data_IF_095753983029
#
_entry.id   IF_095753983029
#
_cell.length_a   1.000
_cell.length_b   1.000
_cell.length_c   1.000
_cell.angle_alpha   90.00
_cell.angle_beta   90.00
_cell.angle_gamma   90.00
#
_symmetry.space_group_name_H-M   'P 1'
#
loop_
_entity.id
_entity.type
_entity.pdbx_description
1 polymer ?
#
# COMPACT_ATOMS: atom_id res chain seq x y z
N UNK A 1 24.71 20.76 -14.82
CA UNK A 1 24.83 19.70 -14.64
C UNK A 1 23.74 19.24 -13.77
N UNK A 2 23.59 20.51 -12.58
CA UNK A 2 22.55 20.23 -12.05
C UNK A 2 21.13 19.76 -11.71
N UNK A 3 20.49 20.61 -13.24
CA UNK A 3 19.43 20.27 -13.69
C UNK A 3 18.60 19.17 -14.21
N UNK A 4 19.62 18.34 -15.04
CA UNK A 4 19.32 16.66 -15.33
C UNK A 4 19.34 15.94 -14.68
N UNK A 5 19.74 16.01 -13.35
CA UNK A 5 19.61 15.20 -11.82
C UNK A 5 18.49 15.13 -11.07
N UNK A 6 17.73 16.40 -10.98
CA UNK A 6 16.78 16.88 -10.63
C UNK A 6 15.84 16.63 -11.00
N UNK A 7 15.57 16.61 -12.83
CA UNK A 7 14.75 15.95 -13.49
C UNK A 7 14.50 14.60 -13.17
N UNK A 8 15.42 13.77 -13.34
CA UNK A 8 15.34 11.96 -13.50
C UNK A 8 15.04 11.96 -11.86
N UNK A 9 15.13 12.54 -11.02
CA UNK A 9 14.66 12.02 -9.27
C UNK A 9 13.27 12.44 -9.56
N UNK A 10 12.62 13.56 -10.30
CA UNK A 10 11.34 13.91 -10.34
C UNK A 10 10.72 12.91 -11.35
N UNK A 11 11.08 12.13 -12.10
CA UNK A 11 10.27 11.29 -13.37
C UNK A 11 10.55 10.04 -12.54
N UNK A 12 11.33 9.48 -11.67
CA UNK A 12 11.05 8.42 -10.67
C UNK A 12 10.44 8.73 -9.57
N UNK A 13 10.06 9.54 -8.80
CA UNK A 13 8.78 10.07 -7.67
C UNK A 13 7.37 10.21 -8.98
N UNK A 14 7.44 10.23 -9.80
CA UNK A 14 6.23 9.91 -10.88
C UNK A 14 5.81 8.42 -10.76
N UNK A 15 6.74 7.98 -10.96
CA UNK A 15 6.65 6.04 -12.04
C UNK A 15 6.71 5.33 -10.10
N UNK A 16 6.87 5.74 -9.26
CA UNK A 16 6.38 5.42 -7.80
C UNK A 16 5.00 5.96 -7.98
N UNK A 17 4.69 7.19 -7.60
CA UNK A 17 3.33 7.51 -7.89
C UNK A 17 2.11 6.49 -9.08
N UNK A 18 2.36 6.17 -10.03
CA UNK A 18 2.21 5.62 -10.75
C UNK A 18 1.65 4.36 -10.07
N UNK A 19 2.28 3.41 -9.82
CA UNK A 19 2.79 2.23 -8.81
C UNK A 19 1.65 2.37 -7.64
N UNK A 20 1.66 3.14 -7.04
CA UNK A 20 0.92 3.30 -5.66
C UNK A 20 -0.60 3.86 -6.63
N UNK A 21 -0.76 4.64 -7.42
CA UNK A 21 -2.49 4.70 -8.02
C UNK A 21 -2.32 3.41 -8.83
N UNK A 22 -1.60 2.89 -9.91
CA UNK A 22 -2.08 1.33 -10.13
C UNK A 22 -2.56 0.27 -8.91
N UNK A 23 -1.86 0.31 -8.00
CA UNK A 23 -2.02 -0.70 -6.97
C UNK A 23 -3.30 -0.12 -6.41
N UNK A 24 -3.84 0.91 -5.96
CA UNK A 24 -5.15 1.64 -5.01
C UNK A 24 -6.09 0.77 -6.38
N UNK A 25 -5.93 1.09 -7.66
CA UNK A 25 -7.53 1.46 -7.97
C UNK A 25 -7.61 -0.41 -8.59
N UNK A 26 -6.24 -1.32 -8.62
CA UNK A 26 -6.76 -2.44 -8.96
C UNK A 26 -6.97 -3.30 -7.63
N UNK A 27 -7.08 -2.81 -6.13
CA UNK A 27 -7.67 -3.15 -5.06
C UNK A 27 -8.72 -2.77 -5.11
N UNK A 28 -9.33 -1.79 -5.68
CA UNK A 28 -10.40 -0.84 -5.31
C UNK A 28 -11.68 -1.89 -6.46
N UNK A 29 -10.94 -2.22 -7.77
CA UNK A 29 -11.61 -3.42 -8.49
C UNK A 29 -12.40 -4.48 -7.99
N UNK A 30 -10.84 -5.42 -7.62
CA UNK A 30 -11.15 -6.55 -6.78
C UNK A 30 -12.25 -6.45 -5.29
N UNK A 31 -12.08 -5.25 -4.83
CA UNK A 31 -13.10 -5.26 -4.50
C UNK A 31 -14.68 -5.24 -4.52
N UNK A 32 -14.92 -4.16 -6.04
CA UNK A 32 -16.07 -4.07 -6.13
C UNK A 32 -16.50 -5.14 -6.99
N UNK A 33 -15.50 -5.71 -7.16
CA UNK A 33 -15.91 -7.21 -8.37
C UNK A 33 -16.36 -8.19 -7.16
N UNK A 34 -16.21 -8.61 -6.36
CA UNK A 34 -15.97 -9.54 -4.89
C UNK A 34 -16.97 -9.72 -4.19
N UNK A 35 -17.47 -7.90 -3.72
CA UNK A 35 -18.27 -7.63 -2.71
C UNK A 35 -19.81 -6.75 -2.99
N UNK A 36 -20.64 -7.26 -2.54
CA UNK A 36 -22.26 -6.30 -3.09
C UNK A 36 -22.02 -4.90 -2.47
N UNK A 37 -21.90 -3.69 -3.06
CA UNK A 37 -21.88 -2.28 -2.82
C UNK A 37 -22.78 -2.00 -1.56
N UNK A 38 -24.33 -2.80 -1.51
CA UNK A 38 -25.22 -2.54 -0.33
C UNK A 38 -24.68 -3.20 1.21
N UNK A 39 -23.83 -3.84 0.90
CA UNK A 39 -23.26 -4.77 2.20
C UNK A 39 -22.09 -4.40 3.13
N UNK A 40 -21.95 -3.58 4.39
CA UNK A 40 -20.84 -3.41 5.18
C UNK A 40 -19.86 -3.85 5.08
N UNK A 41 -19.24 -4.74 4.90
CA UNK A 41 -17.81 -5.26 4.48
C UNK A 41 -17.65 -4.45 3.34
N UNK A 42 -18.48 -4.06 2.13
CA UNK A 42 -17.79 -3.24 1.11
C UNK A 42 -17.77 -1.96 1.65
N UNK A 43 -18.53 -1.15 2.22
CA UNK A 43 -18.11 0.12 3.02
C UNK A 43 -16.52 0.00 3.41
N UNK A 44 -16.70 -0.67 4.64
CA UNK A 44 -15.44 -0.53 5.56
C UNK A 44 -14.18 -1.49 4.31
N UNK A 45 -13.99 -1.62 3.40
CA UNK A 45 -13.18 -2.07 2.57
C UNK A 45 -12.69 -0.38 1.70
N UNK A 46 -13.79 -0.08 1.74
CA UNK A 46 -13.69 1.20 0.89
C UNK A 46 -12.85 2.70 1.58
N UNK A 47 -13.33 2.40 2.74
CA UNK A 47 -12.79 3.44 3.79
C UNK A 47 -11.18 2.85 4.64
N UNK A 48 -11.59 1.43 4.57
CA UNK A 48 -9.50 1.28 4.83
C UNK A 48 -8.58 1.62 3.07
N UNK A 49 -9.28 1.52 1.94
CA UNK A 49 -8.53 2.02 0.78
C UNK A 49 -8.22 3.48 0.74
N UNK A 50 -9.27 4.14 1.57
CA UNK A 50 -9.26 6.05 1.82
C UNK A 50 -8.19 5.81 2.88
N UNK A 51 -8.50 5.48 3.90
CA UNK A 51 -7.40 5.46 5.02
C UNK A 51 -5.99 5.25 4.80
N UNK A 52 -5.87 3.71 3.38
CA UNK A 52 -4.70 3.95 3.34
C UNK A 52 -3.98 5.17 1.85
N UNK A 53 -5.00 5.47 1.52
CA UNK A 53 -4.47 6.50 0.91
C UNK A 53 -4.04 7.54 1.15
N UNK A 54 -4.45 8.55 2.35
CA UNK A 54 -4.25 9.31 3.35
C UNK A 54 -3.32 8.86 3.59
N UNK A 55 -2.81 7.88 4.67
CA UNK A 55 -1.59 7.47 5.26
C UNK A 55 -0.37 7.52 4.17
N UNK A 56 -0.58 6.82 3.19
CA UNK A 56 0.52 7.37 2.47
C UNK A 56 1.09 8.78 1.92
N UNK A 57 -0.19 9.73 2.06
CA UNK A 57 -0.15 11.07 1.33
C UNK A 57 0.99 11.55 2.91
N UNK A 58 0.28 11.31 3.97
CA UNK A 58 0.98 12.24 4.94
C UNK A 58 2.64 11.21 5.61
N UNK A 59 2.81 10.15 4.96
CA UNK A 59 4.33 9.14 4.90
C UNK A 59 4.86 10.15 4.02
N UNK A 60 4.46 10.59 3.10
CA UNK A 60 5.45 11.45 2.01
C UNK A 60 5.63 12.63 2.47
N UNK A 61 5.12 13.48 3.01
CA UNK A 61 4.90 14.50 3.41
C UNK A 61 5.77 14.74 4.76
N UNK A 62 6.10 14.10 6.15
CA UNK A 62 6.69 14.24 6.91
C UNK A 62 8.36 13.78 6.71
N UNK A 63 9.30 13.97 6.89
CA UNK A 63 10.65 14.01 7.26
C UNK A 63 11.48 13.10 7.79
N UNK A 64 10.52 11.55 7.99
CA UNK A 64 10.53 10.77 8.39
C UNK A 64 12.16 10.08 8.64
N UNK A 65 12.93 9.17 9.68
CA UNK A 65 14.29 8.68 9.41
C UNK A 65 13.43 7.22 8.09
N UNK A 66 14.57 7.40 7.31
CA UNK A 66 14.38 6.50 6.41
C UNK A 66 14.84 4.87 7.29
N UNK A 67 15.73 4.25 7.94
CA UNK A 67 16.17 3.74 8.76
C UNK A 67 15.19 2.95 9.36
N UNK A 68 14.18 3.86 10.22
CA UNK A 68 12.91 3.46 11.18
C UNK A 68 11.95 3.27 9.83
N UNK A 69 11.74 3.85 8.93
CA UNK A 69 10.86 3.65 7.95
C UNK A 69 11.08 2.22 7.31
N UNK A 70 12.33 1.59 7.17
CA UNK A 70 12.66 0.24 6.33
C UNK A 70 12.24 -0.72 7.95
N UNK A 71 12.65 -0.92 8.68
CA UNK A 71 12.57 -1.11 9.89
C UNK A 71 11.12 -2.13 10.10
N UNK A 72 10.02 -0.81 9.82
CA UNK A 72 8.73 -0.80 9.73
C UNK A 72 8.01 -1.71 8.70
N UNK A 73 8.54 -1.56 7.91
CA UNK A 73 8.05 -2.05 6.04
C UNK A 73 8.82 -3.76 6.14
N UNK A 74 9.89 -4.11 7.28
CA UNK A 74 9.86 -5.12 6.83
C UNK A 74 8.87 -5.85 7.98
N UNK A 75 8.80 -5.43 9.34
CA UNK A 75 7.75 -5.77 10.57
C UNK A 75 6.56 -6.24 9.59
N UNK A 76 5.91 -4.91 8.60
CA UNK A 76 4.74 -5.31 7.92
C UNK A 76 4.97 -6.61 6.90
N UNK A 77 5.73 -6.65 6.29
CA UNK A 77 5.88 -7.63 5.51
C UNK A 77 6.42 -9.00 6.14
N UNK A 78 6.83 -9.60 6.89
CA UNK A 78 6.97 -10.75 8.04
C UNK A 78 5.35 -10.84 8.72
N UNK A 79 4.91 -10.18 9.24
CA UNK A 79 3.30 -10.17 9.60
C UNK A 79 2.18 -10.57 8.30
N UNK A 80 2.23 -9.42 7.60
CA UNK A 80 1.94 -10.11 5.90
C UNK A 80 2.20 -12.03 5.90
N UNK A 81 3.67 -12.22 5.50
CA UNK A 81 3.72 -13.54 5.00
C UNK A 81 3.42 -14.74 6.29
N UNK A 82 3.27 -14.24 7.66
CA UNK A 82 2.63 -14.96 8.56
C UNK A 82 1.19 -15.70 8.06
N UNK A 83 0.83 -14.52 7.75
CA UNK A 83 -0.78 -14.94 7.34
C UNK A 83 -0.72 -15.46 5.89
N UNK A 84 -0.18 -15.30 5.33
CA UNK A 84 -0.26 -15.90 3.94
C UNK A 84 0.31 -17.30 3.44
N UNK A 85 1.35 -17.34 4.42
CA UNK A 85 2.18 -18.69 4.27
C UNK A 85 2.21 -19.65 5.72
N UNK A 86 2.19 -19.22 6.45
CA UNK A 86 2.39 -19.71 7.71
C UNK A 86 0.85 -20.26 8.59
N UNK A 87 -0.34 -19.36 8.37
CA UNK A 87 -1.40 -19.67 9.00
C UNK A 87 -2.57 -20.78 8.41
N UNK A 88 -2.21 -20.71 6.99
CA UNK A 88 -2.46 -22.00 5.84
C UNK A 88 -2.10 -23.34 6.52
N UNK A 89 -1.31 -23.79 7.15
CA UNK A 89 -0.61 -24.79 7.47
C UNK A 89 -0.83 -25.57 8.84
N UNK A 90 -1.75 -24.87 9.83
CA UNK A 90 -2.43 -25.28 10.59
C UNK A 90 -3.95 -25.89 11.10
N UNK A 91 -4.44 -24.91 9.80
CA UNK A 91 -5.72 -25.38 9.33
C UNK A 91 -5.87 -26.75 8.81
N UNK A 92 -5.74 -27.57 8.47
CA UNK A 92 -5.46 -28.86 7.13
C UNK A 92 -5.10 -30.10 8.45
N UNK A 93 -5.47 -29.92 9.61
CA UNK A 93 -5.53 -31.08 10.41
C UNK A 93 -6.62 -31.91 11.21
#
# INVERSE_FOLDING_TARGET
MASRDTQSDLDKAWEHYEKIRDSLNGLYEILQMNLDEGNIFYQCAVDNLEILKETIIDLLKKDYNPSEIKIKLRELEFDMKKTLFFEKKEKQK
#
